data_IF_069400036213
#
_entry.id   IF_069400036213
#
_cell.length_a   1.000
_cell.length_b   1.000
_cell.length_c   1.000
_cell.angle_alpha   90.00
_cell.angle_beta   90.00
_cell.angle_gamma   90.00
#
_symmetry.space_group_name_H-M   'P 1'
#
loop_
_entity.id
_entity.type
_entity.pdbx_description
1 polymer ?
#
# COMPACT_ATOMS: atom_id res chain seq x y z
N UNK A 1 13.02 32.05 33.54
CA UNK A 1 13.68 31.02 34.05
C UNK A 1 12.98 29.92 35.11
N UNK A 2 12.27 29.13 34.64
CA UNK A 2 11.13 28.40 35.60
C UNK A 2 11.93 26.71 35.42
N UNK A 3 12.00 26.53 36.67
CA UNK A 3 12.52 25.51 37.35
C UNK A 3 10.93 23.88 37.56
N UNK A 4 11.63 23.18 37.00
CA UNK A 4 10.51 21.94 36.94
C UNK A 4 11.57 20.99 37.63
N UNK A 5 11.29 20.64 38.43
CA UNK A 5 11.88 19.53 39.43
C UNK A 5 11.42 17.82 39.45
N UNK A 6 11.70 17.26 39.27
CA UNK A 6 11.36 15.85 39.37
C UNK A 6 10.02 15.25 39.88
N UNK A 7 9.13 14.70 40.03
CA UNK A 7 8.21 14.13 40.60
C UNK A 7 8.60 12.43 40.29
N UNK A 8 9.25 11.64 41.27
CA UNK A 8 9.61 10.38 41.20
C UNK A 8 8.38 9.52 42.25
N UNK A 9 7.69 8.91 41.39
CA UNK A 9 6.52 7.59 42.09
C UNK A 9 6.81 6.57 41.66
N UNK A 10 7.57 6.30 42.78
CA UNK A 10 7.67 4.64 43.28
C UNK A 10 6.43 3.69 42.68
N UNK A 11 6.13 3.09 42.33
CA UNK A 11 4.83 1.90 42.48
C UNK A 11 5.70 1.00 42.82
N UNK A 12 5.53 0.56 44.06
CA UNK A 12 5.37 -0.34 45.26
C UNK A 12 4.80 -1.73 43.96
N UNK A 13 5.65 -2.65 43.93
CA UNK A 13 5.47 -4.16 43.69
C UNK A 13 4.90 -4.94 44.73
N UNK A 14 3.51 -5.29 44.70
CA UNK A 14 2.96 -6.29 45.49
C UNK A 14 2.79 -7.89 44.83
N UNK A 15 3.43 -8.64 45.34
CA UNK A 15 3.95 -10.14 44.60
C UNK A 15 2.30 -10.51 45.05
N UNK A 16 1.25 -10.85 44.49
CA UNK A 16 0.59 -12.03 45.10
C UNK A 16 0.53 -13.19 44.12
N UNK A 17 0.94 -13.80 44.81
CA UNK A 17 0.50 -15.61 44.80
C UNK A 17 -0.25 -16.36 45.03
N UNK A 18 -1.18 -16.69 44.22
CA UNK A 18 -2.31 -18.21 44.51
C UNK A 18 -2.35 -19.17 43.20
N UNK A 19 -1.60 -20.35 43.69
CA UNK A 19 -1.88 -21.35 43.08
C UNK A 19 -3.67 -21.58 43.08
N UNK A 20 -3.80 -22.13 41.87
CA UNK A 20 -5.28 -22.87 42.02
C UNK A 20 -5.16 -23.99 40.57
N UNK A 21 -4.99 -25.53 40.90
CA UNK A 21 -4.80 -26.46 40.16
C UNK A 21 -6.13 -26.43 39.49
N UNK A 22 -6.62 -26.05 38.25
CA UNK A 22 -8.44 -26.93 37.86
C UNK A 22 -7.76 -27.81 36.24
N UNK A 23 -7.91 -28.85 36.61
CA UNK A 23 -7.49 -29.26 35.75
C UNK A 23 -8.93 -29.90 34.96
N UNK A 24 -8.96 -29.20 33.73
CA UNK A 24 -10.18 -28.85 32.68
C UNK A 24 -9.94 -29.79 31.96
N UNK A 25 -10.42 -31.40 31.84
CA UNK A 25 -10.39 -31.96 30.52
C UNK A 25 -10.71 -31.23 28.66
N UNK A 26 -9.91 -30.60 28.19
CA UNK A 26 -10.26 -30.23 26.78
C UNK A 26 -10.89 -31.55 25.73
N UNK A 27 -12.16 -31.10 24.98
CA UNK A 27 -12.12 -32.05 24.39
C UNK A 27 -11.30 -31.65 22.85
N UNK A 28 -10.90 -33.50 22.74
CA UNK A 28 -9.77 -33.40 21.53
C UNK A 28 -10.92 -33.04 20.36
N UNK A 29 -10.61 -31.77 19.81
CA UNK A 29 -11.31 -31.03 18.48
C UNK A 29 -10.23 -31.96 17.40
N UNK A 30 -10.30 -32.73 16.54
CA UNK A 30 -10.39 -33.45 15.38
C UNK A 30 -10.89 -32.34 14.53
N UNK A 31 -9.28 -31.79 14.31
CA UNK A 31 -9.04 -30.45 13.22
C UNK A 31 -9.24 -31.57 11.95
N UNK A 32 -10.18 -30.98 11.58
CA UNK A 32 -10.12 -31.53 9.96
C UNK A 32 -9.50 -30.41 9.19
N UNK A 33 -8.18 -30.58 9.05
CA UNK A 33 -7.80 -29.58 8.30
C UNK A 33 -8.19 -30.64 6.16
N UNK A 34 -8.96 -29.28 6.21
CA UNK A 34 -9.53 -29.44 4.85
C UNK A 34 -8.20 -29.87 4.26
N UNK A 35 -7.68 -30.56 3.26
CA UNK A 35 -7.05 -30.89 2.71
C UNK A 35 -7.30 -29.56 1.27
N UNK A 36 -6.49 -28.58 1.23
CA UNK A 36 -6.82 -27.14 0.04
C UNK A 36 -5.74 -28.57 -1.10
N UNK A 37 -6.92 -28.74 -1.64
CA UNK A 37 -6.09 -29.41 -2.95
C UNK A 37 -5.05 -28.25 -3.51
N UNK A 38 -3.76 -29.29 -3.65
CA UNK A 38 -2.28 -28.53 -4.18
C UNK A 38 -2.51 -28.98 -5.44
N UNK A 39 -3.71 -28.63 -6.14
CA UNK A 39 -4.04 -28.65 -7.50
C UNK A 39 -3.29 -27.79 -8.14
N UNK A 40 -1.49 -27.94 -9.10
CA UNK A 40 -1.37 -26.95 -9.98
C UNK A 40 -2.11 -25.78 -10.69
N UNK A 41 -1.85 -24.67 -10.53
CA UNK A 41 -2.49 -23.62 -11.27
C UNK A 41 -2.25 -23.62 -12.58
N UNK A 42 -3.24 -24.20 -13.23
CA UNK A 42 -2.97 -24.06 -14.74
C UNK A 42 -2.95 -22.25 -14.95
N UNK A 43 -1.83 -21.85 -15.27
CA UNK A 43 -1.65 -20.34 -16.09
C UNK A 43 -2.53 -20.10 -17.32
N UNK A 44 -1.89 -21.19 -17.68
CA UNK A 44 -2.74 -21.05 -19.20
C UNK A 44 -4.00 -21.12 -19.32
N UNK A 45 -4.88 -21.84 -18.60
CA UNK A 45 -6.38 -21.75 -18.72
C UNK A 45 -6.36 -20.48 -18.51
N UNK A 46 -7.14 -19.73 -19.91
CA UNK A 46 -7.90 -18.35 -19.89
C UNK A 46 -9.13 -18.42 -18.66
N UNK A 47 -8.66 -18.03 -17.25
CA UNK A 47 -9.92 -18.18 -16.54
C UNK A 47 -10.42 -16.11 -17.18
N UNK A 48 -11.85 -16.44 -17.79
CA UNK A 48 -12.19 -15.05 -18.16
C UNK A 48 -12.58 -13.92 -16.50
N UNK A 49 -11.60 -13.48 -16.09
CA UNK A 49 -11.55 -13.22 -14.73
C UNK A 49 -12.95 -12.25 -15.21
N UNK A 50 -14.04 -11.82 -14.37
CA UNK A 50 -14.78 -10.91 -14.28
C UNK A 50 -14.49 -9.93 -14.53
N UNK A 51 -15.16 -9.37 -15.72
CA UNK A 51 -14.62 -7.40 -15.98
C UNK A 51 -15.21 -7.02 -15.12
N UNK A 52 -14.56 -6.30 -13.98
CA UNK A 52 -14.33 -5.76 -13.24
C UNK A 52 -14.65 -4.12 -13.94
N UNK A 53 -15.60 -3.70 -13.79
CA UNK A 53 -15.62 -2.48 -14.47
C UNK A 53 -14.83 -1.17 -13.37
N UNK A 54 -14.02 -0.66 -14.45
CA UNK A 54 -12.84 0.39 -13.68
C UNK A 54 -14.09 1.15 -12.74
N UNK A 55 -13.29 1.64 -12.39
CA UNK A 55 -13.70 2.87 -11.42
C UNK A 55 -15.15 4.22 -12.08
N UNK A 56 -15.91 3.18 -13.09
CA UNK A 56 -17.10 3.81 -13.77
C UNK A 56 -17.58 5.57 -13.32
N UNK A 57 -17.54 5.94 -12.32
CA UNK A 57 -17.53 7.03 -11.54
C UNK A 57 -16.76 7.98 -10.76
N UNK A 58 -15.92 8.28 -11.42
CA UNK A 58 -15.03 9.65 -11.45
C UNK A 58 -15.86 10.07 -10.09
N UNK A 59 -15.17 10.20 -9.03
CA UNK A 59 -15.55 10.74 -7.61
C UNK A 59 -15.38 12.17 -8.53
N UNK A 60 -16.55 13.22 -8.25
CA UNK A 60 -16.58 14.62 -8.75
C UNK A 60 -15.74 15.37 -7.80
N UNK A 61 -15.01 14.62 -7.06
CA UNK A 61 -13.51 15.44 -5.96
C UNK A 61 -12.51 15.02 -7.23
N UNK A 62 -12.29 13.90 -8.22
CA UNK A 62 -11.02 14.35 -9.17
C UNK A 62 -11.35 14.45 -10.37
N UNK A 63 -10.78 15.78 -10.99
CA UNK A 63 -11.13 16.14 -12.41
C UNK A 63 -9.43 16.02 -13.28
N UNK A 64 -9.85 15.83 -14.41
CA UNK A 64 -8.50 16.16 -15.30
C UNK A 64 -7.65 14.78 -14.98
N UNK A 65 -6.65 14.97 -14.80
CA UNK A 65 -5.14 13.37 -14.94
C UNK A 65 -5.46 12.62 -13.62
N UNK A 66 -5.97 13.63 -12.64
CA UNK A 66 -6.49 12.62 -11.78
C UNK A 66 -7.75 11.65 -11.71
N UNK A 67 -8.40 11.96 -12.99
CA UNK A 67 -9.23 10.87 -13.25
C UNK A 67 -8.97 9.89 -14.11
N UNK A 68 -8.19 10.03 -14.77
CA UNK A 68 -7.34 9.47 -15.34
C UNK A 68 -6.80 8.05 -14.30
N UNK A 69 -5.99 8.89 -13.20
CA UNK A 69 -5.14 7.78 -12.23
C UNK A 69 -6.32 7.19 -11.34
N UNK A 70 -7.69 7.69 -11.45
CA UNK A 70 -8.77 7.14 -10.42
C UNK A 70 -9.29 5.72 -11.30
N UNK A 71 -9.77 6.41 -13.18
CA UNK A 71 -10.34 5.23 -13.61
C UNK A 71 -9.24 4.01 -13.76
N UNK A 72 -8.14 4.39 -13.70
CA UNK A 72 -7.17 3.12 -14.33
C UNK A 72 -6.54 2.55 -12.23
N UNK A 73 -6.82 2.65 -11.11
CA UNK A 73 -6.52 2.22 -10.41
C UNK A 73 -7.10 1.03 -10.43
N UNK A 74 -7.09 0.10 -9.10
CA UNK A 74 -7.39 -0.96 -8.63
C UNK A 74 -8.93 -0.39 -8.29
N UNK A 75 -10.05 -1.49 -8.38
CA UNK A 75 -11.38 -1.29 -8.10
C UNK A 75 -11.54 -0.90 -6.78
N UNK A 76 -12.06 0.15 -6.19
CA UNK A 76 -12.50 0.77 -4.87
C UNK A 76 -12.40 -0.52 -4.08
N UNK A 77 -13.58 -1.49 -4.00
CA UNK A 77 -13.85 -2.44 -3.39
C UNK A 77 -12.78 -4.27 -3.35
N UNK A 78 -11.64 -3.98 -4.28
CA UNK A 78 -11.12 -5.27 -4.47
C UNK A 78 -10.27 -5.79 -3.14
N UNK A 79 -11.01 -6.51 -2.64
CA UNK A 79 -10.07 -6.79 -1.16
C UNK A 79 -8.61 -7.07 -1.34
N UNK A 80 -7.52 -6.41 -0.83
CA UNK A 80 -6.15 -6.58 -1.20
C UNK A 80 -5.91 -7.34 0.10
N UNK A 81 -6.27 -7.83 0.85
CA UNK A 81 -5.84 -8.65 1.98
C UNK A 81 -5.80 -10.10 1.71
N UNK A 82 -6.12 -10.26 0.34
CA UNK A 82 -6.14 -11.71 0.00
C UNK A 82 -4.39 -11.86 -0.59
N UNK A 83 -3.37 -10.62 -0.49
CA UNK A 83 -2.36 -10.85 -0.58
C UNK A 83 -1.60 -11.09 0.71
N UNK A 84 -2.29 -11.34 2.03
CA UNK A 84 -2.49 -12.11 3.21
C UNK A 84 -1.19 -11.60 3.60
N UNK A 85 0.04 -12.28 4.27
CA UNK A 85 1.18 -11.76 4.70
C UNK A 85 2.50 -11.67 3.49
N UNK A 86 2.36 -11.16 2.44
CA UNK A 86 3.57 -10.95 1.24
C UNK A 86 3.44 -9.40 1.74
N UNK A 87 4.93 -9.65 2.24
CA UNK A 87 6.17 -8.15 2.11
C UNK A 87 5.76 -7.61 0.85
N UNK A 88 5.32 -5.80 1.13
CA UNK A 88 4.61 -5.27 -0.13
C UNK A 88 5.47 -3.86 0.42
N UNK A 89 6.16 -3.47 -0.69
CA UNK A 89 6.92 -1.88 -0.59
C UNK A 89 5.87 -1.31 -0.49
N UNK A 90 6.13 0.17 -0.02
CA UNK A 90 5.74 1.36 -0.43
C UNK A 90 5.78 1.77 -1.79
N UNK A 91 6.60 1.69 -2.44
CA UNK A 91 6.31 1.77 -4.30
C UNK A 91 5.62 0.37 -4.72
N UNK A 92 5.52 -0.37 -4.14
CA UNK A 92 4.71 -1.25 -4.79
C UNK A 92 3.41 -1.36 -4.67
N UNK A 93 2.79 -0.93 -3.73
CA UNK A 93 1.47 -0.48 -3.19
C UNK A 93 1.12 0.68 -4.05
N UNK A 94 1.74 1.70 -4.28
CA UNK A 94 1.60 3.33 -5.34
C UNK A 94 1.74 3.41 -6.14
N UNK A 95 2.23 2.00 -7.14
CA UNK A 95 2.64 1.60 -8.08
C UNK A 95 1.18 0.73 -8.56
N UNK A 96 1.24 -0.13 -7.63
CA UNK A 96 -0.46 -1.28 -8.25
C UNK A 96 -1.25 -0.88 -7.55
N UNK A 97 -1.20 -0.27 -6.68
CA UNK A 97 -2.68 -0.17 -5.94
C UNK A 97 -3.19 1.30 -5.48
N UNK A 98 -2.72 2.13 -6.43
CA UNK A 98 -3.30 3.73 -6.23
C UNK A 98 -4.58 4.21 -5.75
N UNK A 99 -4.61 4.73 -4.80
CA UNK A 99 -5.86 5.15 -4.21
C UNK A 99 -7.38 4.33 -3.87
N UNK A 100 -6.75 3.10 -3.51
CA UNK A 100 -7.94 2.14 -3.26
C UNK A 100 -7.79 2.71 -1.76
N UNK A 101 -9.11 1.90 -1.08
CA UNK A 101 -9.63 2.30 -0.16
C UNK A 101 -8.80 2.01 1.35
N UNK A 102 -7.97 1.35 1.09
CA UNK A 102 -7.48 0.71 2.33
C UNK A 102 -5.83 1.75 2.56
N UNK A 103 -5.98 2.65 1.59
CA UNK A 103 -4.90 3.68 1.71
C UNK A 103 -4.59 4.25 3.21
N UNK A 104 -6.01 4.34 3.75
CA UNK A 104 -5.96 4.68 5.25
C UNK A 104 -5.35 3.72 6.05
N UNK A 105 -4.96 2.94 6.24
CA UNK A 105 -3.72 1.51 7.11
C UNK A 105 -2.70 1.96 5.98
N UNK A 106 -2.73 2.47 4.90
CA UNK A 106 -0.75 2.24 4.47
C UNK A 106 -0.27 3.83 4.72
N UNK A 107 -1.44 4.96 4.58
CA UNK A 107 -0.79 6.12 5.39
C UNK A 107 -0.30 6.22 6.53
N UNK A 108 -0.75 5.75 7.48
CA UNK A 108 -0.19 5.58 8.61
C UNK A 108 1.17 5.20 8.87
N UNK A 109 1.42 3.81 8.29
CA UNK A 109 2.74 3.34 7.72
C UNK A 109 3.72 4.43 6.99
N UNK A 110 3.30 4.99 6.32
CA UNK A 110 4.17 5.82 5.05
C UNK A 110 4.68 6.95 6.14
N UNK A 111 3.60 7.48 6.70
CA UNK A 111 3.73 8.80 6.91
C UNK A 111 5.45 9.04 8.32
N UNK A 112 5.12 7.82 9.17
CA UNK A 112 6.32 7.98 10.15
C UNK A 112 7.91 7.73 9.27
N UNK A 113 7.61 7.24 7.82
CA UNK A 113 8.85 7.13 7.17
C UNK A 113 9.38 8.22 6.36
N UNK A 114 8.80 9.35 6.48
CA UNK A 114 9.45 10.43 5.43
C UNK A 114 8.38 10.50 4.61
N UNK A 115 7.40 9.64 4.15
CA UNK A 115 6.79 9.93 3.00
C UNK A 115 5.70 11.05 2.98
N UNK A 116 5.90 12.34 2.72
CA UNK A 116 4.90 13.59 2.59
C UNK A 116 3.53 12.94 1.58
N UNK A 117 2.33 13.78 1.67
CA UNK A 117 1.70 13.38 0.56
C UNK A 117 1.96 13.97 -0.60
N UNK A 118 2.84 15.19 -0.84
CA UNK A 118 3.22 15.43 -2.05
C UNK A 118 3.88 14.52 -2.64
N UNK A 119 4.72 13.84 -1.88
CA UNK A 119 5.90 12.78 -2.08
C UNK A 119 4.79 11.06 -2.97
N UNK A 120 4.43 10.96 -2.63
CA UNK A 120 3.11 10.02 -2.20
C UNK A 120 2.40 10.34 -3.84
N UNK A 121 1.69 11.22 -4.15
CA UNK A 121 1.23 11.83 -5.33
C UNK A 121 1.79 11.99 -6.35
N UNK A 122 3.36 12.31 -6.17
CA UNK A 122 4.29 12.77 -7.16
C UNK A 122 4.68 10.87 -7.48
N UNK A 123 4.89 10.04 -6.76
CA UNK A 123 5.27 8.58 -7.11
C UNK A 123 4.36 8.10 -7.62
N UNK A 124 2.48 8.04 -7.41
CA UNK A 124 1.81 7.88 -8.06
C UNK A 124 1.90 7.93 -9.26
N UNK A 125 1.89 9.50 -9.76
CA UNK A 125 1.90 9.78 -11.04
C UNK A 125 3.28 9.43 -11.78
N UNK A 126 4.29 9.26 -10.98
CA UNK A 126 5.43 9.03 -12.01
C UNK A 126 5.28 7.57 -11.86
N UNK A 127 4.77 6.38 -11.82
CA UNK A 127 4.41 5.17 -11.83
C UNK A 127 3.60 5.17 -12.83
N UNK A 128 2.05 5.86 -13.22
CA UNK A 128 1.38 5.69 -14.28
C UNK A 128 1.64 6.68 -15.63
N UNK A 129 3.06 7.34 -15.75
CA UNK A 129 3.23 8.18 -16.80
C UNK A 129 2.38 9.48 -17.04
N UNK A 130 1.75 10.23 -16.03
CA UNK A 130 0.84 11.54 -15.79
C UNK A 130 1.50 12.19 -15.09
N UNK A 131 2.59 12.43 -15.15
CA UNK A 131 3.70 13.23 -14.88
C UNK A 131 3.48 14.78 -15.09
N UNK A 132 2.48 15.06 -15.05
CA UNK A 132 2.50 16.98 -15.25
C UNK A 132 2.68 17.79 -14.32
N UNK A 133 3.47 18.97 -14.15
CA UNK A 133 2.79 20.22 -13.57
C UNK A 133 2.14 19.86 -12.19
N UNK A 134 3.06 19.04 -11.29
CA UNK A 134 2.77 18.79 -9.83
C UNK A 134 2.22 19.50 -8.93
N UNK A 135 1.88 20.45 -8.99
CA UNK A 135 1.68 21.84 -8.40
C UNK A 135 -0.02 21.63 -8.74
N UNK A 136 -0.52 21.68 -10.07
CA UNK A 136 -2.16 21.37 -10.25
C UNK A 136 -2.53 20.22 -9.92
N UNK A 137 -1.93 19.07 -9.24
CA UNK A 137 -2.60 17.88 -8.58
C UNK A 137 -2.89 18.24 -7.51
N UNK A 138 -3.23 19.62 -7.01
CA UNK A 138 -3.86 19.95 -5.55
C UNK A 138 -5.12 19.21 -5.02
N UNK A 139 -5.92 18.68 -6.16
CA UNK A 139 -6.77 17.99 -5.75
C UNK A 139 -6.59 16.24 -5.30
N UNK A 140 -5.59 15.79 -5.63
CA UNK A 140 -4.89 14.69 -5.46
C UNK A 140 -4.43 14.82 -3.88
N UNK A 141 -3.39 15.46 -3.95
CA UNK A 141 -2.90 15.83 -2.35
C UNK A 141 -4.25 16.16 -1.63
N UNK A 142 -4.67 16.69 -1.56
CA UNK A 142 -5.96 16.77 -0.62
C UNK A 142 -6.89 15.98 -0.29
N UNK A 143 -7.23 14.90 -1.29
CA UNK A 143 -7.81 13.96 -1.36
C UNK A 143 -6.77 12.74 -0.07
N UNK A 144 -5.82 12.76 -0.38
CA UNK A 144 -4.96 11.87 0.58
C UNK A 144 -4.36 12.51 1.94
N UNK A 145 -4.57 13.99 2.17
CA UNK A 145 -5.13 14.29 3.00
C UNK A 145 -5.72 14.38 3.87
N UNK A 146 -7.09 14.37 3.26
CA UNK A 146 -8.52 13.79 3.88
C UNK A 146 -8.43 12.77 4.02
N UNK A 147 -7.93 11.32 3.63
CA UNK A 147 -7.76 10.10 3.88
C UNK A 147 -7.15 10.04 5.18
N UNK A 148 -5.75 10.71 5.14
CA UNK A 148 -4.79 9.88 5.89
C UNK A 148 -5.34 10.87 7.37
N UNK A 149 -6.10 12.16 7.44
CA UNK A 149 -6.53 12.29 8.59
C UNK A 149 -7.56 11.63 9.33
N UNK A 150 -9.12 11.35 8.47
CA UNK A 150 -9.72 10.04 8.39
C UNK A 150 -8.51 8.86 9.54
N UNK A 151 -8.06 8.28 8.53
CA UNK A 151 -7.14 7.11 9.04
C UNK A 151 -7.01 7.49 10.45
N UNK A 152 -6.18 8.30 10.70
CA UNK A 152 -5.35 8.83 12.42
C UNK A 152 -6.59 8.83 13.24
N UNK A 153 -7.36 9.72 12.65
CA UNK A 153 -8.39 9.20 14.11
C UNK A 153 -9.00 8.16 13.95
N UNK A 154 -9.50 7.38 13.14
CA UNK A 154 -9.74 5.82 13.16
C UNK A 154 -9.74 4.94 13.74
N UNK A 155 -7.88 5.16 13.77
CA UNK A 155 -7.05 4.26 14.45
C UNK A 155 -6.64 5.06 15.50
N UNK A 156 -6.98 6.04 16.28
CA UNK A 156 -6.93 6.52 17.55
C UNK A 156 -7.95 5.25 18.46
N UNK A 157 -8.80 5.26 17.71
CA UNK A 157 -10.01 4.25 18.53
C UNK A 157 -9.67 2.86 18.74
N UNK A 158 -8.91 2.06 17.93
CA UNK A 158 -8.97 0.51 17.20
C UNK A 158 -7.31 -0.03 17.36
N UNK A 159 -6.24 0.99 17.80
CA UNK A 159 -4.89 0.57 18.02
C UNK A 159 -4.60 -0.58 18.75
N UNK A 160 -4.57 -1.60 18.20
CA UNK A 160 -4.02 -2.42 19.06
C UNK A 160 -2.49 -3.00 18.37
N UNK A 161 -1.24 -2.32 19.18
CA UNK A 161 -0.35 -2.74 18.72
C UNK A 161 0.52 -4.21 18.33
N UNK A 162 1.01 -4.19 17.30
CA UNK A 162 1.39 -5.63 16.62
C UNK A 162 0.63 -6.18 15.72
N UNK A 163 -0.63 -5.60 15.05
CA UNK A 163 -1.15 -5.86 13.86
C UNK A 163 -0.52 -5.90 12.70
N UNK A 164 -0.14 -7.43 11.67
CA UNK A 164 0.21 -7.39 10.83
C UNK A 164 -0.66 -7.14 9.20
N UNK A 165 -0.03 -6.45 8.58
CA UNK A 165 -1.17 -6.11 7.01
C UNK A 165 -2.58 -6.20 6.55
N UNK A 166 -2.56 -7.82 7.00
CA UNK A 166 -3.97 -8.14 6.66
C UNK A 166 -4.67 -8.39 7.62
N UNK A 167 -4.21 -7.99 9.18
CA UNK A 167 -5.71 -8.14 10.25
C UNK A 167 -6.82 -7.14 9.68
N UNK A 168 -6.34 -5.96 9.67
CA UNK A 168 -7.52 -4.43 9.70
C UNK A 168 -8.37 -4.74 8.34
N UNK A 169 -9.41 -5.50 8.72
CA UNK A 169 -11.13 -5.51 7.84
C UNK A 169 -10.86 -3.61 8.09
N UNK A 170 -11.42 -4.14 6.54
CA UNK A 170 -12.02 -2.80 6.07
C UNK A 170 -12.90 -1.97 7.02
N UNK A 171 -13.23 -0.94 7.15
CA UNK A 171 -13.94 -0.12 8.27
C UNK A 171 -15.37 -0.62 8.15
N UNK A 172 -16.28 -1.15 9.25
CA UNK A 172 -17.59 -1.56 8.69
C UNK A 172 -18.48 -0.90 7.96
N UNK A 173 -18.56 -1.35 6.96
CA UNK A 173 -19.37 -0.50 6.05
C UNK A 173 -20.72 -0.35 5.70
N UNK A 174 -20.96 0.40 7.60
CA UNK A 174 -22.36 0.22 8.10
C UNK A 174 -23.64 1.09 6.83
N UNK A 175 -22.96 1.58 5.62
CA UNK A 175 -23.58 2.73 4.86
C UNK A 175 -23.66 2.14 4.14
N UNK A 176 -23.42 0.84 3.53
CA UNK A 176 -23.72 -0.09 2.33
C UNK A 176 -24.18 -1.47 2.10
N UNK A 177 -25.31 -1.13 3.38
CA UNK A 177 -25.92 -2.78 3.98
C UNK A 177 -26.24 -3.20 2.34
N UNK A 178 -26.36 -3.25 1.02
CA UNK A 178 -26.71 -3.10 -0.30
C UNK A 178 -25.66 -3.64 -1.50
N UNK A 179 -24.35 -3.36 -1.09
CA UNK A 179 -23.54 -3.94 -1.74
C UNK A 179 -23.47 -5.44 -0.98
N UNK A 180 -23.79 -6.42 -2.12
CA UNK A 180 -22.99 -7.63 -1.94
C UNK A 180 -21.79 -8.16 -1.89
N UNK A 181 -21.19 -8.11 -0.59
CA UNK A 181 -19.73 -7.75 -0.55
C UNK A 181 -19.51 -9.20 -1.07
N UNK A 182 -19.47 -9.43 -1.96
CA UNK A 182 -18.78 -10.75 -3.24
C UNK A 182 -17.31 -10.23 -3.08
N UNK A 183 -16.12 -10.95 -2.22
CA UNK A 183 -14.60 -10.30 -2.28
C UNK A 183 -14.14 -10.89 -3.69
N UNK A 184 -14.30 -9.80 -4.41
CA UNK A 184 -13.73 -9.48 -5.94
C UNK A 184 -12.76 -9.98 -5.87
N UNK A 185 -12.27 -10.88 -6.28
CA UNK A 185 -10.95 -11.59 -6.40
C UNK A 185 -10.52 -10.96 -7.69
N UNK A 186 -9.34 -10.17 -8.42
CA UNK A 186 -8.86 -9.10 -9.90
C UNK A 186 -7.87 -10.48 -10.32
N UNK A 187 -7.57 -9.90 -11.66
CA UNK A 187 -6.71 -10.68 -12.37
C UNK A 187 -5.44 -9.87 -11.92
N UNK A 188 -4.47 -10.41 -11.60
CA UNK A 188 -2.99 -10.13 -11.44
C UNK A 188 -2.58 -9.06 -12.30
N UNK A 189 -2.58 -9.18 -13.74
CA UNK A 189 -1.90 -8.46 -14.88
C UNK A 189 -3.05 -7.08 -14.51
N UNK A 190 -4.14 -7.14 -13.68
CA UNK A 190 -5.22 -5.88 -14.23
C UNK A 190 -4.20 -4.52 -13.40
N UNK A 191 -3.54 -4.76 -12.33
CA UNK A 191 -2.84 -3.86 -11.54
C UNK A 191 -1.37 -3.47 -12.05
N UNK A 192 -1.21 -3.74 -13.48
CA UNK A 192 -0.06 -3.35 -14.34
C UNK A 192 -0.62 -2.50 -15.47
N UNK A 193 -2.09 -2.47 -15.49
CA UNK A 193 -2.79 -1.53 -16.52
C UNK A 193 -2.37 -0.14 -16.59
N UNK A 194 -1.79 0.35 -17.23
CA UNK A 194 -1.13 2.10 -17.48
C UNK A 194 -0.52 2.04 -16.91
N UNK A 195 0.38 0.91 -15.94
CA UNK A 195 1.76 1.54 -15.21
C UNK A 195 2.61 1.03 -16.12
N UNK A 196 3.21 2.14 -16.33
CA UNK A 196 4.56 2.78 -17.46
C UNK A 196 6.00 2.55 -17.03
N UNK A 197 6.39 2.65 -15.84
CA UNK A 197 7.55 2.40 -14.76
C UNK A 197 7.11 1.03 -13.14
N UNK A 198 7.91 0.48 -13.28
CA UNK A 198 7.72 -0.22 -12.22
C UNK A 198 8.35 -0.32 -11.14
N UNK A 199 8.38 -0.51 -9.55
CA UNK A 199 8.76 -0.39 -8.86
C UNK A 199 10.82 -1.00 -9.14
N UNK A 200 12.16 -0.64 -8.53
CA UNK A 200 12.87 -1.02 -8.71
C UNK A 200 14.15 -0.61 -7.40
N UNK A 201 15.46 -1.21 -7.70
CA UNK A 201 15.77 -1.52 -6.52
C UNK A 201 15.03 -1.35 -4.94
N UNK A 202 14.99 -1.39 -4.14
CA UNK A 202 14.95 -1.69 -2.31
C UNK A 202 13.50 -1.95 -2.53
N UNK A 203 12.67 -0.52 -4.04
CA UNK A 203 11.08 -0.52 -3.63
C UNK A 203 10.47 -2.01 -4.66
N UNK A 204 11.33 -2.87 -5.30
CA UNK A 204 11.43 -3.90 -6.00
C UNK A 204 11.26 -5.11 -5.07
N UNK A 205 9.79 -5.80 -5.10
CA UNK A 205 9.59 -6.91 -4.02
C UNK A 205 8.50 -7.60 -5.01
N UNK A 206 8.54 -9.24 -3.78
CA UNK A 206 7.73 -10.16 -4.77
C UNK A 206 6.68 -10.07 -5.26
N UNK A 207 5.65 -8.90 -5.24
CA UNK A 207 4.09 -8.82 -6.40
C UNK A 207 5.00 -8.48 -7.32
N UNK A 208 5.87 -7.40 -7.35
CA UNK A 208 6.63 -7.03 -8.58
C UNK A 208 6.96 -7.72 -9.27
N UNK A 209 7.96 -9.10 -8.87
CA UNK A 209 8.98 -10.58 -9.62
C UNK A 209 7.73 -11.59 -10.11
N UNK A 210 6.26 -11.02 -9.10
CA UNK A 210 5.11 -12.22 -9.94
C UNK A 210 4.41 -11.79 -10.85
N UNK A 211 4.18 -10.77 -11.34
CA UNK A 211 3.98 -9.30 -11.73
C UNK A 211 4.85 -9.35 -13.19
N UNK A 212 5.86 -9.56 -12.91
CA UNK A 212 6.87 -9.39 -14.40
C UNK A 212 6.47 -10.57 -15.20
N UNK A 213 6.93 -12.17 -13.42
CA UNK A 213 7.00 -13.00 -14.28
C UNK A 213 5.69 -14.19 -15.22
N UNK A 214 4.22 -13.47 -14.66
CA UNK A 214 3.30 -13.43 -15.28
C UNK A 214 2.88 -12.52 -16.62
N UNK A 215 3.82 -11.43 -16.96
CA UNK A 215 3.37 -10.79 -17.86
C UNK A 215 4.38 -11.31 -18.93
N UNK A 216 5.76 -11.86 -19.12
CA UNK A 216 6.75 -12.82 -19.39
C UNK A 216 6.04 -13.82 -20.45
N UNK A 217 5.27 -14.48 -19.37
CA UNK A 217 4.81 -15.67 -19.94
C UNK A 217 3.41 -15.57 -20.08
N UNK A 218 2.94 -14.54 -20.26
CA UNK A 218 1.46 -14.77 -21.00
C UNK A 218 0.60 -14.94 -19.80
N UNK A 219 0.57 -15.71 -18.62
CA UNK A 219 -0.01 -15.99 -17.60
C UNK A 219 -1.45 -14.97 -16.91
N UNK A 220 -2.29 -14.49 -17.93
CA UNK A 220 -3.28 -14.32 -17.98
C UNK A 220 -4.34 -14.55 -16.41
N UNK A 221 -4.49 -15.58 -16.35
CA UNK A 221 -5.76 -16.44 -15.35
C UNK A 221 -5.13 -15.97 -14.26
N UNK A 222 -4.27 -15.72 -13.55
CA UNK A 222 -3.43 -15.40 -12.14
C UNK A 222 -4.21 -13.98 -11.59
N UNK A 223 -5.09 -14.74 -10.74
CA UNK A 223 -6.00 -13.81 -9.56
C UNK A 223 -5.02 -13.18 -8.52
N UNK A 224 -5.14 -12.22 -8.23
CA UNK A 224 -4.40 -11.85 -6.72
C UNK A 224 -4.67 -12.71 -5.48
N UNK A 225 -5.21 -13.39 -5.21
CA UNK A 225 -5.39 -14.08 -4.16
C UNK A 225 -4.68 -15.59 -4.42
N UNK A 226 -4.35 -15.42 -5.78
CA UNK A 226 -3.40 -16.53 -6.00
C UNK A 226 -1.53 -16.39 -6.29
N UNK A 227 -1.44 -15.01 -5.96
CA UNK A 227 -0.12 -14.63 -5.80
C UNK A 227 1.00 -15.01 -5.56
N UNK A 228 0.83 -15.45 -3.64
CA UNK A 228 1.20 -16.49 -3.00
C UNK A 228 1.94 -17.95 -3.21
N UNK A 229 1.29 -18.80 -4.01
CA UNK A 229 0.71 -19.90 -4.79
C UNK A 229 1.50 -19.85 -6.30
N UNK A 230 1.26 -18.96 -6.86
CA UNK A 230 1.90 -18.75 -8.05
C UNK A 230 3.41 -18.51 -7.85
N UNK A 231 4.26 -17.45 -6.75
CA UNK A 231 5.44 -16.99 -6.54
C UNK A 231 6.22 -18.67 -6.00
N UNK A 232 5.13 -19.58 -5.24
CA UNK A 232 5.95 -20.73 -4.98
C UNK A 232 6.11 -22.58 -5.91
N UNK A 233 4.93 -21.47 -6.81
CA UNK A 233 4.96 -22.82 -7.88
C UNK A 233 6.28 -22.48 -8.86
N UNK A 234 6.14 -21.53 -9.02
CA UNK A 234 7.36 -20.94 -9.96
C UNK A 234 8.64 -20.97 -9.55
N UNK A 235 9.05 -21.13 -7.86
CA UNK A 235 10.13 -20.37 -7.46
C UNK A 235 10.52 -19.29 -6.96
N UNK A 236 9.90 -18.09 -7.30
CA UNK A 236 10.12 -16.78 -7.58
C UNK A 236 9.94 -16.64 -5.87
N UNK A 237 11.51 -15.97 -5.25
CA UNK A 237 11.70 -15.32 -4.40
C UNK A 237 11.63 -13.55 -4.44
N UNK A 238 11.39 -13.36 -3.08
CA UNK A 238 12.28 -11.96 -3.11
C UNK A 238 12.94 -11.76 -3.07
N UNK A 239 13.83 -11.02 -4.45
CA UNK A 239 15.19 -11.00 -4.89
C UNK A 239 15.73 -9.33 -4.41
N UNK A 240 15.10 -8.43 -3.94
CA UNK A 240 15.32 -7.59 -2.66
C UNK A 240 16.48 -8.05 -2.12
N UNK A 241 17.62 -7.39 -1.96
CA UNK A 241 18.41 -7.62 -1.26
C UNK A 241 18.39 -6.73 0.17
N UNK A 242 17.89 -7.23 0.44
CA UNK A 242 17.25 -6.33 1.51
C UNK A 242 18.59 -6.44 2.60
N UNK A 243 19.28 -5.15 2.97
CA UNK A 243 19.97 -5.36 4.05
C UNK A 243 19.57 -4.91 4.58
N UNK A 244 20.06 -6.04 5.88
CA UNK A 244 19.62 -6.24 6.80
C UNK A 244 19.34 -5.12 8.24
N UNK A 245 18.31 -5.23 8.32
CA UNK A 245 17.71 -3.88 9.06
C UNK A 245 17.52 -2.30 8.58
N UNK A 246 17.92 -2.21 7.79
CA UNK A 246 17.10 -1.49 7.33
C UNK A 246 15.47 -1.33 6.29
N UNK A 247 14.56 -0.70 7.00
CA UNK A 247 13.10 -0.69 6.80
C UNK A 247 12.87 -0.61 4.97
N UNK A 248 12.48 -0.95 4.28
CA UNK A 248 12.49 -0.72 3.05
C UNK A 248 11.55 0.18 2.10
N UNK A 249 10.87 0.80 3.38
CA UNK A 249 9.83 2.09 3.12
C UNK A 249 10.66 3.45 3.08
N UNK A 250 12.03 3.01 3.93
CA UNK A 250 12.54 4.27 4.14
C UNK A 250 13.72 4.58 2.91
N UNK A 251 14.07 3.30 2.70
CA UNK A 251 15.18 3.16 1.34
C UNK A 251 14.30 4.00 0.27
N UNK A 252 13.18 3.33 0.30
CA UNK A 252 12.79 3.81 -0.88
C UNK A 252 12.15 5.40 -1.24
N UNK A 253 12.23 6.01 0.07
CA UNK A 253 11.88 7.29 0.01
C UNK A 253 12.86 8.46 -0.65
N UNK A 254 14.06 7.67 -0.54
CA UNK A 254 15.51 8.73 -1.02
C UNK A 254 15.97 8.29 -2.04
N UNK A 255 15.75 7.29 -2.61
CA UNK A 255 15.22 6.25 -4.10
C UNK A 255 14.67 7.17 -4.29
N UNK A 256 13.67 6.96 -4.16
CA UNK A 256 12.43 7.79 -5.35
C UNK A 256 12.92 9.33 -5.34
N UNK A 257 13.31 9.91 -4.42
CA UNK A 257 13.58 11.87 -4.14
C UNK A 257 14.98 11.45 -5.27
N UNK A 258 15.93 11.07 -5.36
CA UNK A 258 16.96 10.91 -6.05
C UNK A 258 16.95 10.72 -7.50
N UNK A 259 15.80 9.97 -8.34
CA UNK A 259 15.23 9.52 -9.56
C UNK A 259 14.53 10.34 -9.69
N UNK A 260 13.49 11.82 -8.81
CA UNK A 260 12.37 12.73 -9.17
C UNK A 260 13.38 13.88 -9.10
N UNK A 261 14.63 14.52 -8.72
CA UNK A 261 15.40 15.36 -9.08
C UNK A 261 15.96 15.20 -9.84
N UNK A 262 16.53 13.79 -10.27
CA UNK A 262 17.21 13.56 -11.55
C UNK A 262 16.27 13.66 -12.62
N UNK A 263 15.11 13.29 -12.62
CA UNK A 263 14.13 13.88 -13.79
C UNK A 263 13.50 14.56 -14.00
N UNK A 264 13.08 15.40 -12.61
CA UNK A 264 12.81 17.00 -12.94
C UNK A 264 13.47 18.07 -12.00
N UNK A 265 14.65 18.70 -12.31
CA UNK A 265 15.68 19.34 -11.69
C UNK A 265 14.52 20.45 -11.79
N UNK A 266 14.43 20.72 -10.36
CA UNK A 266 13.72 21.91 -9.97
C UNK A 266 14.69 23.48 -10.66
N UNK A 267 13.88 23.60 -11.42
CA UNK A 267 14.19 25.47 -12.39
C UNK A 267 14.49 25.88 -11.18
N UNK A 268 15.79 25.85 -10.81
CA UNK A 268 16.39 26.77 -10.08
C UNK A 268 15.45 28.20 -10.02
N UNK A 269 15.28 29.13 -8.68
CA UNK A 269 15.45 29.87 -9.36
C UNK A 269 16.27 30.71 -9.42
N UNK A 270 16.83 30.34 -10.92
CA UNK A 270 17.95 31.61 -11.68
C UNK A 270 17.41 32.80 -11.06
N UNK A 271 18.46 32.75 -10.20
CA UNK A 271 18.33 34.08 -9.38
C UNK A 271 18.22 35.05 -10.19
N UNK A 272 16.81 35.67 -10.08
CA UNK A 272 16.73 36.71 -10.72
C UNK A 272 17.47 37.68 -10.36
N UNK A 273 18.86 38.10 -11.86
CA UNK A 273 19.70 39.03 -11.98
C UNK A 273 19.28 40.06 -11.84
N UNK A 274 20.00 40.51 -10.28
CA UNK A 274 20.13 42.19 -10.18
C UNK A 274 20.33 42.47 -11.72
N UNK A 275 18.81 43.22 -11.88
CA UNK A 275 18.77 44.24 -12.86
C UNK A 275 18.97 45.53 -12.34
N UNK A 276 20.25 45.30 -12.47
CA UNK A 276 20.82 46.88 -11.70
C UNK A 276 20.25 48.10 -11.97
N UNK A 277 19.56 48.58 -11.43
CA UNK A 277 19.20 50.44 -12.03
C UNK A 277 20.23 51.04 -12.11
N UNK A 278 20.89 50.95 -12.92
CA UNK A 278 22.18 52.19 -13.03
C UNK A 278 21.07 53.56 -13.62
N UNK A 279 20.91 54.41 -12.63
CA UNK A 279 20.78 55.79 -13.27
C UNK A 279 22.30 56.15 -13.41
N UNK A 280 22.09 56.47 -15.27
CA UNK A 280 22.55 57.85 -15.32
C UNK A 280 21.51 59.10 -15.63
#
# INVERSE_FOLDING_TARGET
MIDFGPEQKECDMHQDSSDEDEVVAHPSTTSTASALSTGALDPSTTIIAPVVADNLDGSKVLRGKNATLFRHSTPKYQDVRVLGTLPISAEELLAFLPLHFSWSSFLVRLKPKGWSMTLIARVMLYFRGVETDIERHKGLRELLAKQANVSIKELGKTHIPGLALGSRSPPAMSSLQNITSSNTDCSLLRLVERVTRFPTGSGRRLLNEVIHHAQRNNHRGILLSQVQQYASQFALTDNANITQGVDPDTESVDGFNAIWSTAYPTVGNTKRGALGWGRS
#
